data_IF_089788066168
#
_entry.id   IF_089788066168
#
_cell.length_a   1.000
_cell.length_b   1.000
_cell.length_c   1.000
_cell.angle_alpha   90.00
_cell.angle_beta   90.00
_cell.angle_gamma   90.00
#
_symmetry.space_group_name_H-M   'P 1'
#
loop_
_entity.id
_entity.type
_entity.pdbx_description
1 polymer ?
#
# COMPACT_ATOMS: atom_id res chain seq x y z
N UNK A 1 21.57 -1.98 2.86
CA UNK A 1 21.58 -3.18 1.93
C UNK A 1 21.97 -4.40 2.27
N UNK A 2 22.94 -5.15 3.00
CA UNK A 2 23.43 -6.28 3.25
C UNK A 2 22.51 -6.31 4.50
N UNK A 3 22.10 -5.99 5.35
CA UNK A 3 20.94 -6.09 6.46
C UNK A 3 19.72 -6.57 5.73
N UNK A 4 18.98 -6.13 4.60
CA UNK A 4 18.06 -6.86 3.72
C UNK A 4 18.27 -7.87 3.33
N UNK A 5 19.43 -8.10 2.68
CA UNK A 5 19.73 -9.40 1.79
C UNK A 5 19.83 -10.74 3.35
N UNK A 6 20.69 -10.62 4.34
CA UNK A 6 20.81 -11.26 5.22
C UNK A 6 19.54 -11.86 6.39
N UNK A 7 18.38 -10.39 6.26
CA UNK A 7 17.22 -11.03 6.91
C UNK A 7 15.95 -11.20 6.09
N UNK A 8 16.17 -11.27 4.70
CA UNK A 8 14.68 -11.31 3.78
C UNK A 8 14.91 -13.05 3.18
N UNK A 9 16.07 -13.13 2.65
CA UNK A 9 16.50 -15.01 2.28
C UNK A 9 15.45 -15.84 2.53
N UNK A 10 15.39 -16.01 4.08
CA UNK A 10 14.61 -16.71 4.82
C UNK A 10 12.93 -17.04 3.99
N UNK A 11 12.60 -15.59 3.65
CA UNK A 11 11.13 -15.82 3.39
C UNK A 11 10.86 -15.79 2.13
N UNK A 12 11.99 -15.26 0.86
CA UNK A 12 12.05 -15.05 -0.36
C UNK A 12 13.16 -14.95 -1.05
N UNK A 13 12.66 -14.76 -2.22
CA UNK A 13 14.31 -14.77 -3.14
C UNK A 13 14.51 -13.38 -3.84
N UNK A 14 16.15 -13.03 -3.91
CA UNK A 14 16.17 -12.25 -4.44
C UNK A 14 16.52 -12.46 -6.05
N UNK A 15 16.71 -11.88 -6.93
CA UNK A 15 16.50 -11.80 -8.42
C UNK A 15 17.14 -10.31 -8.60
N UNK A 16 18.08 -10.74 -10.32
CA UNK A 16 18.31 -9.53 -11.01
C UNK A 16 16.93 -8.91 -12.35
N UNK A 17 16.12 -7.57 -11.67
CA UNK A 17 15.08 -7.37 -12.15
C UNK A 17 15.19 -6.14 -13.40
N UNK A 18 15.45 -6.11 -14.76
CA UNK A 18 15.27 -4.89 -15.84
C UNK A 18 16.53 -3.98 -15.57
N UNK A 19 15.97 -2.60 -15.14
CA UNK A 19 16.79 -1.71 -14.47
C UNK A 19 16.94 -1.06 -13.04
N UNK A 20 15.98 -2.12 -12.41
CA UNK A 20 15.65 -1.94 -10.65
C UNK A 20 16.87 -3.09 -10.11
N UNK A 21 17.79 -3.44 -11.10
CA UNK A 21 18.98 -4.39 -10.37
C UNK A 21 18.35 -5.76 -9.23
N UNK A 22 18.62 -5.54 -8.23
CA UNK A 22 17.98 -6.72 -7.60
C UNK A 22 17.21 -6.53 -6.66
N UNK A 23 16.08 -7.11 -6.53
CA UNK A 23 14.86 -6.66 -6.25
C UNK A 23 14.52 -8.44 -5.42
N UNK A 24 13.65 -7.90 -4.61
CA UNK A 24 13.10 -9.52 -3.95
C UNK A 24 11.61 -9.71 -4.05
N UNK A 25 11.18 -11.14 -3.91
CA UNK A 25 10.13 -11.56 -3.83
C UNK A 25 9.54 -12.67 -2.68
N UNK A 26 8.65 -12.40 -2.06
CA UNK A 26 8.27 -13.55 -0.77
C UNK A 26 7.94 -14.58 -1.87
N UNK A 27 8.18 -16.14 -0.92
CA UNK A 27 8.01 -17.19 -1.98
C UNK A 27 7.17 -18.12 -0.69
N UNK A 28 6.23 -17.61 0.52
CA UNK A 28 5.83 -18.24 1.60
C UNK A 28 4.91 -17.32 1.52
N UNK A 29 4.06 -17.12 0.50
CA UNK A 29 2.73 -16.51 0.89
C UNK A 29 1.47 -16.80 0.01
N UNK A 30 0.39 -16.42 0.68
CA UNK A 30 -0.78 -17.29 0.16
C UNK A 30 -1.40 -16.78 -1.34
N UNK A 31 -2.62 -17.73 -2.09
CA UNK A 31 -2.96 -17.18 -3.24
C UNK A 31 -3.88 -15.78 -3.20
N UNK A 32 -3.67 -15.17 -4.06
CA UNK A 32 -4.20 -13.83 -4.51
C UNK A 32 -3.61 -12.84 -2.95
N UNK A 33 -2.19 -13.01 -2.53
CA UNK A 33 -1.28 -11.62 -1.80
C UNK A 33 -0.76 -10.96 -2.18
N UNK A 34 -0.88 -9.85 -1.57
CA UNK A 34 -0.44 -8.56 -1.96
C UNK A 34 -0.07 -8.24 -1.33
N UNK A 35 1.08 -7.11 -1.35
CA UNK A 35 1.61 -5.97 -0.19
C UNK A 35 0.33 -5.15 0.24
N UNK A 36 0.38 -5.05 1.63
CA UNK A 36 -0.15 -4.33 2.69
C UNK A 36 -2.28 -4.85 2.40
N UNK A 37 -2.14 -6.24 2.11
CA UNK A 37 -3.23 -7.07 2.38
C UNK A 37 -3.49 -8.13 3.65
N UNK A 38 -2.51 -8.40 4.12
CA UNK A 38 -2.36 -9.01 5.32
C UNK A 38 -2.14 -8.61 6.38
N UNK A 39 -2.99 -7.37 7.06
CA UNK A 39 -2.75 -6.58 7.49
C UNK A 39 -3.59 -5.67 8.11
N UNK A 40 -3.00 -4.30 9.26
CA UNK A 40 -4.20 -3.28 8.86
C UNK A 40 -3.33 -2.03 9.25
N UNK A 41 -4.39 -0.62 9.19
CA UNK A 41 -3.86 0.28 8.71
C UNK A 41 -3.81 0.59 10.18
N UNK A 42 -2.64 1.59 10.84
CA UNK A 42 -2.65 2.33 12.31
C UNK A 42 -2.09 3.86 12.22
N UNK A 43 -2.90 4.16 12.63
CA UNK A 43 -1.91 5.65 12.88
C UNK A 43 -0.90 5.92 13.76
N UNK A 44 -0.06 6.64 13.72
CA UNK A 44 1.25 6.36 14.26
C UNK A 44 1.58 8.10 14.44
N UNK A 45 2.17 8.85 14.82
CA UNK A 45 3.07 10.14 15.24
C UNK A 45 3.62 10.39 13.93
N UNK A 46 4.16 9.43 13.18
CA UNK A 46 4.82 9.04 11.89
C UNK A 46 4.38 9.12 10.96
N UNK A 47 3.02 8.91 10.58
CA UNK A 47 1.91 9.05 10.03
C UNK A 47 1.60 7.19 9.65
N UNK A 48 0.40 6.88 8.88
CA UNK A 48 -0.08 5.57 9.33
C UNK A 48 0.76 3.92 8.37
N UNK A 49 0.91 3.82 9.40
CA UNK A 49 1.90 2.36 9.28
C UNK A 49 1.24 1.02 9.59
N UNK A 50 1.90 -0.04 8.71
CA UNK A 50 0.81 -1.19 8.34
C UNK A 50 1.10 -2.44 8.96
N UNK A 51 0.14 -2.42 10.36
CA UNK A 51 1.20 -3.56 11.39
C UNK A 51 0.61 -4.96 10.61
N UNK A 52 1.06 -5.83 10.77
CA UNK A 52 1.19 -7.30 10.30
C UNK A 52 2.11 -8.17 10.70
N UNK A 53 2.11 -9.41 10.78
CA UNK A 53 2.70 -10.51 11.16
C UNK A 53 3.76 -10.92 9.96
N UNK A 54 3.78 -10.38 9.09
CA UNK A 54 4.75 -10.70 7.60
C UNK A 54 5.96 -10.37 8.24
N UNK A 55 7.25 -11.44 8.56
CA UNK A 55 8.53 -11.24 9.24
C UNK A 55 8.82 -10.20 8.19
N UNK A 56 8.48 -10.13 6.65
CA UNK A 56 9.13 -9.27 6.00
C UNK A 56 9.20 -7.55 6.15
N UNK A 57 7.76 -7.34 6.52
CA UNK A 57 7.31 -6.24 6.95
C UNK A 57 7.79 -5.02 7.31
N UNK A 58 8.57 -5.05 8.44
CA UNK A 58 9.53 -3.98 9.11
C UNK A 58 10.58 -3.34 8.44
N UNK A 59 10.94 -4.30 7.15
CA UNK A 59 12.20 -3.93 6.21
C UNK A 59 11.23 -3.43 4.20
N UNK A 60 10.10 -4.12 4.03
CA UNK A 60 9.63 -3.56 2.89
C UNK A 60 8.06 -2.68 2.66
N UNK A 61 7.65 -2.68 3.97
CA UNK A 61 6.53 -1.73 4.18
C UNK A 61 7.13 -0.25 4.15
N UNK A 62 8.50 -0.38 4.47
CA UNK A 62 9.17 1.22 5.24
C UNK A 62 10.03 1.53 4.22
N UNK A 63 11.35 0.80 3.31
CA UNK A 63 12.27 0.87 2.96
C UNK A 63 12.72 0.91 1.69
N UNK A 64 11.51 1.28 0.63
CA UNK A 64 11.54 0.82 -0.45
C UNK A 64 10.05 1.05 -1.26
N UNK A 65 9.76 0.28 -2.23
CA UNK A 65 8.36 -0.04 -3.69
C UNK A 65 8.35 -0.98 -3.77
N UNK A 66 7.44 -1.28 -3.90
CA UNK A 66 6.27 -2.56 -4.46
C UNK A 66 5.99 -2.28 -5.93
N UNK A 67 6.30 -3.34 -6.85
CA UNK A 67 5.95 -3.12 -8.30
C UNK A 67 5.25 -4.60 -8.63
N UNK A 68 4.09 -4.20 -8.99
CA UNK A 68 3.78 -5.78 -10.02
C UNK A 68 4.28 -6.35 -11.32
N UNK A 69 4.69 -7.44 -11.36
CA UNK A 69 5.19 -8.23 -12.55
C UNK A 69 4.29 -9.82 -12.63
N UNK A 70 4.13 -9.62 -13.85
CA UNK A 70 3.62 -10.99 -14.56
C UNK A 70 4.59 -12.14 -14.21
N UNK A 71 5.68 -12.37 -14.15
CA UNK A 71 6.71 -12.91 -13.82
C UNK A 71 6.67 -14.02 -12.52
N UNK A 72 6.99 -12.53 -11.42
CA UNK A 72 7.01 -12.81 -9.58
C UNK A 72 5.58 -12.95 -9.08
N UNK A 73 4.79 -12.48 -10.03
CA UNK A 73 3.71 -11.69 -8.88
C UNK A 73 4.25 -10.16 -8.56
N UNK A 74 4.81 -10.01 -7.38
CA UNK A 74 4.86 -8.74 -6.19
C UNK A 74 6.64 -8.82 -6.45
N UNK A 75 7.30 -7.64 -6.65
CA UNK A 75 8.74 -7.82 -6.17
C UNK A 75 8.86 -5.81 -6.01
N UNK A 76 9.44 -6.21 -4.35
CA UNK A 76 9.80 -5.17 -3.47
C UNK A 76 11.52 -4.73 -4.11
N UNK A 77 11.31 -3.38 -4.87
CA UNK A 77 12.88 -2.53 -5.07
C UNK A 77 13.40 -1.92 -3.90
N UNK A 78 14.51 -2.37 -3.44
CA UNK A 78 15.06 -1.63 -1.94
C UNK A 78 15.43 -0.46 -1.89
N UNK A 79 14.93 0.56 -1.04
CA UNK A 79 15.10 1.83 -0.81
C UNK A 79 16.03 2.10 0.70
N UNK A 80 17.10 3.09 0.60
CA UNK A 80 17.55 2.80 1.57
C UNK A 80 17.03 4.66 2.88
N UNK A 81 15.83 4.98 2.69
CA UNK A 81 15.19 5.63 3.60
C UNK A 81 13.73 5.30 4.26
N UNK A 82 13.56 5.40 4.63
CA UNK A 82 12.79 5.13 6.04
C UNK A 82 11.16 5.82 5.78
N UNK A 83 9.95 5.16 5.64
CA UNK A 83 8.81 5.92 5.68
C UNK A 83 7.79 5.33 6.67
N UNK A 84 6.48 5.92 7.40
CA UNK A 84 5.67 5.29 7.56
C UNK A 84 4.62 4.02 6.97
N UNK A 85 4.93 4.56 5.17
CA UNK A 85 4.43 3.58 4.37
C UNK A 85 4.19 4.33 3.00
N UNK A 86 4.69 3.24 1.97
CA UNK A 86 4.87 4.01 0.66
C UNK A 86 3.69 3.59 0.22
N UNK A 87 2.71 4.27 -0.08
CA UNK A 87 1.08 3.88 -0.45
C UNK A 87 0.77 4.89 -0.86
N UNK A 88 -0.34 5.10 -2.28
CA UNK A 88 -1.61 6.02 -2.94
C UNK A 88 -2.32 5.58 -2.50
N UNK A 89 -3.22 6.63 -1.17
CA UNK A 89 -4.89 6.66 -0.79
C UNK A 89 -5.77 7.21 -2.11
N UNK A 90 -6.77 6.46 -1.89
CA UNK A 90 -8.28 7.00 -2.30
C UNK A 90 -9.43 6.97 -1.37
N UNK A 91 -10.53 7.86 -1.66
CA UNK A 91 -11.96 7.68 -0.71
C UNK A 91 -13.03 7.73 -2.32
N UNK A 92 -13.49 6.14 -2.32
CA UNK A 92 -14.61 6.90 -2.66
C UNK A 92 -15.79 6.54 -2.47
N UNK A 93 -17.37 7.12 -2.65
CA UNK A 93 -18.81 6.95 -2.53
C UNK A 93 -19.48 6.17 -3.49
N UNK A 94 -20.17 4.95 -3.34
CA UNK A 94 -20.61 4.27 -4.14
C UNK A 94 -22.53 4.13 -3.17
N UNK A 95 -23.21 4.42 -3.73
CA UNK A 95 -24.33 4.49 -3.32
C UNK A 95 -24.94 5.03 -1.76
N UNK A 96 -24.17 5.65 -1.22
CA UNK A 96 -23.85 6.43 0.21
C UNK A 96 -23.41 5.53 0.99
N UNK A 97 -22.54 4.41 0.36
CA UNK A 97 -21.12 3.59 1.27
C UNK A 97 -19.68 4.18 0.78
N UNK A 98 -19.58 4.32 1.58
CA UNK A 98 -17.91 4.48 1.58
C UNK A 98 -17.05 3.83 1.86
N UNK A 99 -15.71 4.15 1.07
CA UNK A 99 -14.69 2.83 0.93
C UNK A 99 -13.12 3.92 1.15
N UNK A 100 -12.37 3.48 1.82
CA UNK A 100 -11.29 3.71 1.84
C UNK A 100 -10.26 2.10 1.04
N UNK A 101 -9.05 3.13 0.30
CA UNK A 101 -8.49 2.04 -0.88
C UNK A 101 -7.22 2.64 -0.60
N UNK A 102 -6.30 1.52 -1.04
CA UNK A 102 -4.42 1.69 -1.02
C UNK A 102 -4.18 0.97 -2.24
N UNK A 103 -3.16 1.42 -2.42
CA UNK A 103 -2.27 0.96 -3.45
C UNK A 103 -0.52 0.84 -3.17
N UNK A 104 0.13 0.23 -3.33
CA UNK A 104 2.05 0.56 -3.53
C UNK A 104 2.62 1.31 -4.27
N UNK A 105 2.75 2.73 -3.46
CA UNK A 105 3.34 3.43 -4.94
C UNK A 105 4.60 2.82 -5.30
N UNK A 106 5.21 2.75 -6.78
CA UNK A 106 5.92 2.24 -7.27
C UNK A 106 7.20 2.91 -7.07
N UNK A 107 8.87 2.90 -7.21
CA UNK A 107 10.19 3.21 -7.28
C UNK A 107 9.98 4.88 -8.89
N UNK A 108 10.71 5.99 -8.19
CA UNK A 108 10.51 6.92 -9.23
C UNK A 108 11.39 6.43 -10.68
N UNK A 109 11.59 5.46 -10.79
CA UNK A 109 12.25 5.08 -12.07
C UNK A 109 10.83 4.67 -12.83
N UNK A 110 9.55 3.93 -11.96
CA UNK A 110 9.13 3.03 -12.25
C UNK A 110 8.55 2.89 -13.97
N UNK A 111 8.37 2.32 -14.80
CA UNK A 111 8.43 1.44 -15.98
C UNK A 111 7.49 0.41 -16.07
N UNK A 112 6.08 0.00 -15.92
CA UNK A 112 4.74 -0.63 -15.76
C UNK A 112 5.02 -1.85 -16.73
N UNK A 113 4.73 -3.39 -16.72
CA UNK A 113 4.65 -3.80 -17.65
C UNK A 113 3.30 -3.67 -18.25
N UNK A 114 3.14 -4.11 -19.69
CA UNK A 114 1.90 -4.02 -20.23
C UNK A 114 0.64 -4.34 -19.43
N UNK A 115 0.69 -5.18 -18.85
CA UNK A 115 -0.20 -5.71 -18.08
C UNK A 115 -0.51 -4.72 -16.93
N UNK A 116 -0.06 -3.74 -16.26
CA UNK A 116 -0.21 -2.87 -15.51
C UNK A 116 -0.17 -1.72 -15.78
N UNK A 117 -0.30 -1.27 -17.17
CA UNK A 117 -0.30 -0.18 -17.94
C UNK A 117 -1.86 -0.25 -18.37
N UNK A 118 -1.94 1.28 -18.88
CA UNK A 118 -3.41 1.59 -19.84
C UNK A 118 -2.71 0.75 -21.22
N UNK A 119 -3.83 0.79 -22.41
CA UNK A 119 -3.80 0.31 -23.83
C UNK A 119 -2.84 1.91 -24.15
N UNK A 120 -1.53 2.12 -24.67
CA UNK A 120 -0.92 2.63 -25.39
C UNK A 120 -0.18 3.46 -23.42
N UNK A 121 0.23 2.74 -22.96
CA UNK A 121 0.90 3.03 -21.73
C UNK A 121 0.33 4.27 -21.22
N UNK A 122 1.32 5.32 -20.20
CA UNK A 122 0.29 6.28 -19.43
C UNK A 122 1.43 7.13 -19.67
N UNK A 123 0.93 8.18 -20.12
CA UNK A 123 1.75 9.26 -20.26
C UNK A 123 2.38 10.49 -19.91
N UNK A 124 3.87 10.17 -20.90
CA UNK A 124 5.23 10.89 -20.14
C UNK A 124 5.65 11.53 -18.79
N UNK A 125 4.29 12.43 -18.85
CA UNK A 125 4.30 13.64 -17.63
C UNK A 125 3.44 12.83 -16.68
N UNK A 126 2.94 11.55 -16.63
CA UNK A 126 2.04 11.49 -15.55
C UNK A 126 2.99 11.15 -14.31
N UNK A 127 2.64 11.58 -13.20
CA UNK A 127 3.79 11.60 -12.10
C UNK A 127 3.49 9.69 -11.31
N UNK A 128 4.36 9.68 -10.82
CA UNK A 128 5.06 7.66 -10.59
C UNK A 128 3.71 7.14 -9.58
N UNK A 129 3.70 8.06 -8.62
CA UNK A 129 1.91 7.94 -8.02
C UNK A 129 1.00 7.96 -8.68
N UNK A 130 1.06 8.54 -9.69
CA UNK A 130 -0.50 8.13 -10.53
C UNK A 130 -0.08 7.55 -11.56
N UNK A 131 1.08 6.86 -11.68
CA UNK A 131 1.43 5.11 -12.55
C UNK A 131 0.61 4.06 -12.09
N UNK A 132 -0.20 3.66 -11.35
CA UNK A 132 -0.61 2.87 -10.80
C UNK A 132 -2.88 2.39 -11.20
N UNK A 133 -2.27 1.16 -11.89
CA UNK A 133 -3.63 0.48 -12.44
C UNK A 133 -4.66 0.49 -11.33
N UNK A 134 -5.98 0.65 -11.92
CA UNK A 134 -7.15 0.18 -10.96
C UNK A 134 -7.36 -1.31 -10.17
N UNK A 135 -6.46 -2.23 -11.17
CA UNK A 135 -6.56 -3.36 -10.56
C UNK A 135 -5.60 -3.74 -9.20
N UNK A 136 -4.54 -2.95 -9.08
CA UNK A 136 -3.66 -2.80 -7.64
C UNK A 136 -4.21 -2.26 -6.66
N UNK A 137 -5.35 -1.58 -6.72
CA UNK A 137 -6.11 -0.49 -5.42
C UNK A 137 -6.58 -2.08 -4.84
N UNK A 138 -6.42 -1.66 -3.35
CA UNK A 138 -7.04 -2.76 -2.34
C UNK A 138 -7.78 -1.58 -1.80
N UNK A 139 -9.18 -2.15 -1.67
CA UNK A 139 -10.31 -1.45 -1.22
C UNK A 139 -11.20 -1.60 -0.16
N UNK A 140 -11.28 -1.16 1.27
CA UNK A 140 -12.01 -1.74 2.56
C UNK A 140 -13.13 -0.61 2.79
N UNK A 141 -14.16 -1.15 3.03
CA UNK A 141 -15.49 -0.83 3.42
C UNK A 141 -15.18 0.48 4.61
N UNK A 142 -15.67 2.12 4.82
CA UNK A 142 -15.17 2.54 5.88
C UNK A 142 -15.30 2.17 7.39
N UNK A 143 -16.28 1.17 7.86
CA UNK A 143 -16.73 0.50 9.35
C UNK A 143 -15.63 -0.76 9.25
N UNK A 144 -15.12 -1.16 7.83
CA UNK A 144 -13.85 -2.46 7.78
C UNK A 144 -13.05 -1.77 8.25
N UNK A 145 -12.39 -0.64 7.99
CA UNK A 145 -10.95 -0.08 7.70
C UNK A 145 -10.31 0.33 9.34
N UNK A 146 -10.93 0.22 10.36
CA UNK A 146 -10.49 0.55 11.59
C UNK A 146 -11.18 -0.32 12.35
N UNK A 147 -11.29 -1.71 12.15
CA UNK A 147 -12.01 -2.71 12.77
C UNK A 147 -10.94 -2.74 13.94
N UNK A 148 -11.41 -3.50 14.95
CA UNK A 148 -10.53 -4.04 16.08
C UNK A 148 -9.29 -3.09 16.32
N UNK A 149 -9.01 -1.88 16.12
CA UNK A 149 -8.01 -1.10 15.86
C UNK A 149 -7.23 -0.32 17.09
N UNK A 150 -8.39 -0.83 17.98
CA UNK A 150 -7.98 -0.46 19.85
C UNK A 150 -7.41 -1.86 20.55
N UNK A 151 -7.76 -2.63 19.67
CA UNK A 151 -7.58 -4.16 20.02
C UNK A 151 -6.05 -4.91 19.65
N UNK A 152 -5.19 -5.55 20.52
CA UNK A 152 -3.67 -5.74 20.41
C UNK A 152 -4.04 -6.92 18.59
N UNK A 153 -3.20 -6.65 17.78
CA UNK A 153 -3.14 -7.15 16.45
C UNK A 153 -3.48 -8.76 16.42
N UNK A 154 -4.32 -9.58 15.83
CA UNK A 154 -3.81 -10.71 15.47
C UNK A 154 -4.07 -10.90 14.36
N UNK A 155 -4.19 -12.32 13.51
CA UNK A 155 -4.24 -12.94 11.78
C UNK A 155 -5.29 -12.38 11.59
N UNK A 156 -6.68 -12.63 12.28
CA UNK A 156 -7.79 -12.59 12.37
C UNK A 156 -8.92 -11.01 12.35
N UNK A 157 -7.67 -10.04 12.19
CA UNK A 157 -7.89 -8.70 12.52
C UNK A 157 -7.35 -7.94 11.18
N UNK A 158 -6.64 -8.91 10.58
CA UNK A 158 -6.03 -8.48 9.18
C UNK A 158 -7.20 -8.45 7.71
N UNK A 159 -6.83 -7.28 6.96
CA UNK A 159 -7.58 -7.38 5.87
C UNK A 159 -8.24 -8.79 5.20
N UNK A 160 -7.12 -9.17 4.90
CA UNK A 160 -7.19 -10.29 4.07
C UNK A 160 -7.87 -11.48 5.06
N UNK A 161 -8.67 -11.36 6.24
CA UNK A 161 -8.65 -12.40 6.60
C UNK A 161 -9.91 -11.94 6.99
N UNK A 162 -10.53 -10.70 6.90
CA UNK A 162 -11.53 -9.64 7.47
C UNK A 162 -12.97 -10.37 7.34
N UNK A 163 -13.16 -10.79 5.68
CA UNK A 163 -14.09 -11.23 5.16
C UNK A 163 -14.71 -9.82 4.60
N UNK A 164 -13.87 -8.87 4.74
CA UNK A 164 -14.82 -7.48 4.37
C UNK A 164 -14.36 -6.78 3.42
N UNK A 165 -13.18 -7.18 2.83
CA UNK A 165 -12.62 -6.42 1.61
C UNK A 165 -13.68 -6.18 0.53
N UNK A 166 -13.65 -5.33 0.02
CA UNK A 166 -14.33 -5.39 -1.41
C UNK A 166 -13.59 -6.29 -2.53
N UNK A 167 -14.31 -6.83 -3.27
CA UNK A 167 -13.72 -7.64 -4.26
C UNK A 167 -13.13 -7.26 -5.15
N UNK A 168 -12.04 -7.86 -5.52
CA UNK A 168 -11.06 -7.54 -6.52
C UNK A 168 -11.50 -6.84 -7.90
N UNK A 169 -11.95 -7.65 -8.37
CA UNK A 169 -13.03 -7.63 -9.26
C UNK A 169 -14.03 -6.17 -9.66
N UNK A 170 -14.11 -5.87 -8.27
CA UNK A 170 -14.87 -4.47 -8.05
C UNK A 170 -13.76 -3.16 -8.20
N UNK A 171 -12.48 -3.40 -8.04
CA UNK A 171 -11.69 -2.51 -7.88
C UNK A 171 -11.63 -1.12 -8.99
N UNK A 172 -11.57 -2.09 -10.32
CA UNK A 172 -12.28 -0.84 -11.72
C UNK A 172 -12.99 -0.13 -11.34
N UNK A 173 -14.01 -0.26 -11.69
CA UNK A 173 -15.66 0.06 -10.74
C UNK A 173 -15.43 1.20 -9.53
N UNK A 174 -14.38 0.72 -8.36
CA UNK A 174 -14.32 1.98 -7.33
C UNK A 174 -13.60 2.88 -7.99
N UNK A 175 -12.50 2.51 -8.25
CA UNK A 175 -11.81 3.46 -8.65
C UNK A 175 -11.92 4.48 -9.33
N UNK A 176 -12.92 4.18 -10.23
CA UNK A 176 -13.78 5.29 -11.24
C UNK A 176 -14.42 6.22 -10.41
N UNK A 177 -15.05 5.60 -9.68
CA UNK A 177 -15.91 7.10 -8.53
C UNK A 177 -14.82 7.08 -7.30
N UNK A 178 -14.00 7.18 -7.40
CA UNK A 178 -12.82 7.24 -6.19
C UNK A 178 -12.27 8.15 -6.20
N UNK A 179 -11.65 9.26 -5.28
CA UNK A 179 -10.45 10.61 -5.60
C UNK A 179 -9.66 9.93 -4.97
N UNK A 180 -8.40 10.69 -5.28
CA UNK A 180 -6.91 10.60 -4.52
C UNK A 180 -7.06 11.50 -3.07
N UNK A 181 -6.99 10.82 -2.15
CA UNK A 181 -6.34 11.21 -0.85
C UNK A 181 -5.02 11.26 -0.30
N UNK A 182 -4.22 12.34 -1.37
CA UNK A 182 -3.07 12.11 -1.22
C UNK A 182 -2.36 13.66 -0.48
N UNK A 183 -1.72 13.43 0.75
CA UNK A 183 -0.56 14.24 1.47
C UNK A 183 0.79 14.21 1.39
N UNK A 184 1.30 13.60 0.10
CA UNK A 184 2.45 13.80 -0.57
C UNK A 184 3.16 14.99 -0.14
N UNK A 185 3.78 14.79 0.86
CA UNK A 185 5.11 16.06 1.01
C UNK A 185 6.28 15.55 0.31
N UNK A 186 6.49 16.17 -0.87
CA UNK A 186 7.57 16.51 -1.39
C UNK A 186 8.78 17.20 -0.34
N UNK A 187 9.85 16.55 0.09
CA UNK A 187 10.41 17.32 0.86
C UNK A 187 11.38 18.50 -0.43
N UNK A 188 11.60 19.49 -0.20
CA UNK A 188 12.25 21.18 -0.58
C UNK A 188 13.75 20.55 -1.11
N UNK A 189 14.34 19.73 -0.07
CA UNK A 189 15.53 19.59 -0.20
C UNK A 189 15.98 17.81 -0.74
N UNK A 190 14.39 17.25 -1.28
CA UNK A 190 14.44 15.88 -2.42
C UNK A 190 13.35 15.86 -2.69
N UNK A 191 13.61 16.42 -4.02
CA UNK A 191 12.13 16.75 -4.36
C UNK A 191 11.58 15.46 -5.36
N UNK A 192 12.47 14.04 -6.06
CA UNK A 192 12.09 12.59 -5.91
C UNK A 192 11.69 11.94 -4.35
N UNK A 193 11.91 12.45 -3.12
CA UNK A 193 11.09 12.10 -1.84
C UNK A 193 9.92 12.19 -2.02
N UNK A 194 9.01 11.18 -2.11
CA UNK A 194 7.43 11.15 -1.74
C UNK A 194 7.16 10.62 -1.18
N UNK A 195 6.92 10.96 0.15
CA UNK A 195 6.32 10.35 1.37
C UNK A 195 4.35 10.52 1.68
N UNK A 196 3.75 9.70 1.75
CA UNK A 196 2.26 9.78 2.64
C UNK A 196 2.47 10.00 3.81
N UNK A 197 1.59 10.93 4.55
CA UNK A 197 1.66 10.44 5.59
C UNK A 197 0.33 9.33 6.40
N UNK A 198 -0.43 9.64 5.22
CA UNK A 198 -2.07 9.27 5.18
C UNK A 198 -3.14 9.90 5.39
N UNK A 199 -4.56 9.19 5.01
CA UNK A 199 -5.56 10.10 4.98
C UNK A 199 -5.32 11.38 6.54
N UNK A 200 -5.99 11.93 6.02
CA UNK A 200 -6.46 12.88 6.99
C UNK A 200 -7.45 12.56 8.31
N UNK A 201 -7.32 12.29 9.32
CA UNK A 201 -8.01 11.59 10.62
C UNK A 201 -9.16 11.58 10.36
N UNK A 202 -9.85 13.23 10.02
CA UNK A 202 -11.32 13.39 9.65
C UNK A 202 -11.35 12.91 8.58
N UNK A 203 -11.15 12.59 7.56
CA UNK A 203 -11.24 11.91 6.61
C UNK A 203 -11.79 10.44 6.68
N UNK A 204 -11.06 9.96 7.45
CA UNK A 204 -10.99 8.64 8.10
C UNK A 204 -12.40 8.43 8.79
N UNK A 205 -11.89 9.37 9.90
CA UNK A 205 -13.68 9.35 10.89
C UNK A 205 -14.82 9.77 9.86
N UNK A 206 -14.74 10.30 9.16
CA UNK A 206 -16.00 10.45 7.82
C UNK A 206 -16.10 9.02 7.07
N UNK A 207 -15.56 8.62 6.72
CA UNK A 207 -15.49 7.45 6.03
C UNK A 207 -16.06 6.16 6.78
N UNK A 208 -15.57 6.45 8.22
CA UNK A 208 -15.75 5.23 9.19
C UNK A 208 -16.67 5.40 10.27
N UNK A 209 -16.64 6.41 10.06
CA UNK A 209 -18.35 6.58 11.54
C UNK A 209 -17.74 6.73 13.10
N UNK A 210 -15.99 6.30 13.22
CA UNK A 210 -15.23 6.72 14.17
C UNK A 210 -14.41 8.00 14.72
N UNK A 211 -14.63 8.71 15.70
CA UNK A 211 -14.02 10.00 15.81
C UNK A 211 -12.55 9.90 16.25
N UNK A 212 -12.03 11.22 15.80
CA UNK A 212 -11.04 11.00 15.99
C UNK A 212 -9.97 10.89 17.09
N UNK A 213 -10.33 11.10 18.15
CA UNK A 213 -10.18 11.04 19.60
C UNK A 213 -10.01 9.39 20.10
N UNK A 214 -10.29 9.13 19.08
CA UNK A 214 -10.55 7.15 19.14
C UNK A 214 -8.93 6.60 18.34
N UNK A 215 -8.52 7.47 17.83
CA UNK A 215 -7.33 7.17 16.91
C UNK A 215 -6.05 7.39 17.17
N UNK A 216 -6.21 8.56 17.76
CA UNK A 216 -4.90 8.69 18.05
C UNK A 216 -4.64 8.01 19.68
N UNK A 217 -5.50 7.76 20.35
CA UNK A 217 -4.78 7.05 21.92
C UNK A 217 -4.61 5.83 21.65
N UNK A 218 -3.81 5.22 20.38
CA UNK A 218 -3.80 3.56 20.54
C UNK A 218 -1.79 3.53 19.87
N UNK A 219 -1.22 4.16 20.49
CA UNK A 219 0.22 4.36 20.12
C UNK A 219 0.60 4.69 21.30
#
# INVERSE_FOLDING_TARGET
MAVFYDELVEYGEWVEYKHYGPVWFPTKVEEGWRPYLDGRWVPTAQGWVFETQEPWGWATYHFGNWIPTTEYGWVWVPGGTWYPSTVAWRKSTREGKKALGWAPVPPPNYEPEPDFAPAGGFPPETPVQERIVPAVFIYAPGPAFLRNIEEPYTPECSYMNSGEMLAAEEAEAIYALSEAVSNFIAEVANPELVADWGPPLDEVAECTGVAPVTLVNTA
#
